data_IF_929116903895
#
_entry.id   IF_929116903895
#
_cell.length_a   1.000
_cell.length_b   1.000
_cell.length_c   1.000
_cell.angle_alpha   90.00
_cell.angle_beta   90.00
_cell.angle_gamma   90.00
#
_symmetry.space_group_name_H-M   'P 1'
#
loop_
_entity.id
_entity.type
_entity.pdbx_description
1 polymer ?
#
# COMPACT_ATOMS: atom_id res chain seq x y z
N UNK A 1 7.01 -32.75 -0.01
CA UNK A 1 6.66 -31.07 0.04
C UNK A 1 6.02 -30.54 1.04
N UNK A 2 6.53 -29.45 1.43
CA UNK A 2 5.94 -28.85 2.39
C UNK A 2 5.46 -27.99 1.76
N UNK A 3 3.85 -28.16 1.70
CA UNK A 3 3.31 -26.89 0.78
C UNK A 3 3.10 -25.50 2.07
N UNK A 4 4.12 -24.93 2.42
CA UNK A 4 3.99 -23.56 3.39
C UNK A 4 2.91 -22.80 2.53
N UNK A 5 1.33 -22.97 3.31
CA UNK A 5 0.59 -22.18 2.53
C UNK A 5 1.05 -20.80 3.41
N UNK A 6 1.67 -19.80 3.27
CA UNK A 6 1.70 -18.28 3.26
C UNK A 6 0.14 -17.66 4.14
N UNK A 7 -0.01 -17.37 5.05
CA UNK A 7 -1.12 -17.79 5.54
C UNK A 7 -2.21 -15.99 4.20
N UNK A 8 -2.86 -16.46 3.87
CA UNK A 8 -3.34 -15.68 2.56
C UNK A 8 -3.78 -14.81 2.99
N UNK A 9 -3.29 -13.26 3.27
CA UNK A 9 -3.73 -11.97 3.71
C UNK A 9 -5.20 -11.89 3.79
N UNK A 10 -5.93 -11.16 4.56
CA UNK A 10 -7.26 -10.99 4.16
C UNK A 10 -7.35 -9.17 4.18
N UNK A 11 -8.59 -9.17 3.23
CA UNK A 11 -8.83 -7.72 1.98
C UNK A 11 -9.48 -7.18 3.54
N UNK A 12 -8.69 -5.87 3.57
CA UNK A 12 -9.33 -4.85 4.63
C UNK A 12 -9.80 -3.58 4.26
N UNK A 13 -9.40 -3.45 2.89
CA UNK A 13 -10.45 -2.18 1.85
C UNK A 13 -9.49 -1.59 0.71
N UNK A 14 -9.82 -0.38 0.18
CA UNK A 14 -8.81 -0.36 -0.85
C UNK A 14 -8.02 1.44 -0.45
N UNK A 15 -6.81 1.40 -1.25
CA UNK A 15 -6.37 2.94 -1.15
C UNK A 15 -6.39 3.18 -3.10
N UNK A 16 -6.71 4.57 -2.92
CA UNK A 16 -6.50 5.20 -4.27
C UNK A 16 -5.48 6.32 -4.56
N UNK A 17 -5.08 6.28 -5.99
CA UNK A 17 -3.86 7.29 -6.07
C UNK A 17 -4.46 8.43 -6.21
N UNK A 18 -6.25 8.76 -6.44
CA UNK A 18 -6.33 9.80 -6.99
C UNK A 18 -6.81 11.00 -5.68
N UNK A 19 -7.57 10.46 -4.74
CA UNK A 19 -8.21 10.90 -3.54
C UNK A 19 -7.19 11.28 -2.95
N UNK A 20 -7.57 12.19 -1.73
CA UNK A 20 -6.33 12.78 -0.75
C UNK A 20 -7.06 12.13 0.37
N UNK A 21 -7.52 10.76 0.65
CA UNK A 21 -7.69 10.21 1.84
C UNK A 21 -6.38 9.45 2.22
N UNK A 22 -6.09 8.66 3.40
CA UNK A 22 -5.32 8.49 3.74
C UNK A 22 -5.70 6.99 4.19
N UNK A 23 -4.68 6.19 3.90
CA UNK A 23 -4.88 4.57 4.07
C UNK A 23 -4.10 4.25 5.34
N UNK A 24 -4.63 3.43 6.36
CA UNK A 24 -3.91 3.70 8.34
C UNK A 24 -3.88 2.17 8.01
N UNK A 25 -2.50 1.59 8.59
CA UNK A 25 -2.43 0.50 9.20
C UNK A 25 -1.94 0.30 10.56
N UNK A 26 -2.31 -0.24 11.56
CA UNK A 26 -1.80 -0.29 13.15
C UNK A 26 -0.79 -1.44 13.16
N UNK A 27 0.59 -0.97 13.02
CA UNK A 27 1.57 -1.86 13.04
C UNK A 27 1.94 -2.51 14.89
N UNK A 28 1.51 -1.82 15.61
CA UNK A 28 1.52 -1.99 17.27
C UNK A 28 2.73 -1.10 17.22
N UNK A 29 2.84 -0.82 18.75
CA UNK A 29 4.23 -0.24 19.12
C UNK A 29 4.63 0.85 19.22
N UNK A 30 3.32 1.99 18.74
CA UNK A 30 3.30 3.22 18.67
C UNK A 30 3.71 3.53 16.71
N UNK A 31 3.51 2.40 16.31
CA UNK A 31 3.60 2.46 15.07
C UNK A 31 2.60 2.51 14.15
N UNK A 32 2.49 3.66 13.30
CA UNK A 32 1.03 3.49 12.00
C UNK A 32 1.61 3.26 10.72
N UNK A 33 1.70 2.35 9.87
CA UNK A 33 1.94 2.71 8.29
C UNK A 33 1.26 3.52 7.78
N UNK A 34 1.15 4.54 6.93
CA UNK A 34 0.56 5.00 5.98
C UNK A 34 0.48 5.42 4.52
N UNK A 35 -0.70 4.75 4.43
CA UNK A 35 -0.71 5.29 2.48
C UNK A 35 -1.15 6.45 2.04
N UNK A 36 -0.53 7.33 1.26
CA UNK A 36 -1.28 8.14 0.70
C UNK A 36 -1.01 8.80 -0.78
N UNK A 37 -1.79 9.09 -0.96
CA UNK A 37 -1.65 9.65 -2.91
C UNK A 37 -0.76 10.70 -2.67
N UNK A 38 -0.05 11.05 -3.77
CA UNK A 38 1.17 12.07 -4.67
C UNK A 38 0.59 12.67 -5.88
N UNK A 39 -1.10 12.27 -6.22
CA UNK A 39 -1.53 12.51 -7.40
C UNK A 39 -1.19 11.16 -8.31
N UNK A 40 -2.21 10.86 -8.91
CA UNK A 40 -1.93 9.84 -10.31
C UNK A 40 -0.92 10.06 -11.05
N UNK A 41 0.20 9.20 -11.40
CA UNK A 41 -0.24 7.71 -10.54
C UNK A 41 0.55 7.27 -9.89
N UNK A 42 1.22 8.35 -8.88
CA UNK A 42 2.01 8.15 -7.75
C UNK A 42 1.28 8.46 -6.31
N UNK A 43 1.73 7.35 -4.96
CA UNK A 43 1.56 7.45 -3.97
C UNK A 43 2.75 7.29 -2.96
N UNK A 44 2.81 7.63 -1.82
CA UNK A 44 3.95 7.32 -0.43
C UNK A 44 2.86 6.59 0.77
N UNK A 45 4.30 5.57 0.87
CA UNK A 45 4.32 4.59 2.12
C UNK A 45 5.18 5.72 2.90
N UNK A 46 4.66 5.66 4.39
CA UNK A 46 5.30 6.93 5.21
C UNK A 46 5.24 6.51 6.55
N UNK A 47 5.37 6.77 8.11
CA UNK A 47 4.77 6.31 9.20
C UNK A 47 4.72 7.18 10.20
N UNK A 48 3.94 7.34 11.11
CA UNK A 48 3.52 7.86 11.98
C UNK A 48 3.33 7.32 13.06
N UNK A 49 3.79 8.48 14.45
CA UNK A 49 3.13 7.54 15.41
C UNK A 49 1.67 7.36 16.02
N UNK A 50 1.14 6.84 17.03
CA UNK A 50 -0.14 6.41 17.49
C UNK A 50 -0.88 7.95 17.97
N UNK A 51 0.22 8.97 18.07
CA UNK A 51 -0.51 10.31 18.12
C UNK A 51 -1.90 10.96 18.33
N UNK A 52 -1.89 11.71 18.59
CA UNK A 52 -3.34 12.77 18.04
C UNK A 52 -3.07 14.48 18.40
N UNK A 53 -2.79 15.14 17.32
CA UNK A 53 -2.30 14.70 15.96
C UNK A 53 -1.25 13.86 15.61
N UNK A 54 -1.47 12.77 14.56
CA UNK A 54 -0.08 12.01 14.60
C UNK A 54 1.73 12.51 14.16
N UNK A 55 2.34 12.16 14.62
CA UNK A 55 3.62 12.86 13.95
C UNK A 55 4.12 11.86 13.61
N UNK A 56 5.15 12.34 12.13
CA UNK A 56 5.70 11.67 11.21
C UNK A 56 7.02 11.08 11.89
N UNK A 57 6.76 10.11 11.73
CA UNK A 57 8.22 8.88 12.54
C UNK A 57 9.37 8.64 10.96
N UNK A 58 10.28 8.32 11.83
CA UNK A 58 11.39 7.95 11.08
C UNK A 58 11.02 6.03 10.28
N UNK A 59 11.44 5.58 9.65
CA UNK A 59 10.67 4.25 8.91
C UNK A 59 11.72 3.49 9.87
N UNK A 60 10.39 2.46 10.72
CA UNK A 60 11.05 1.43 11.66
C UNK A 60 11.88 0.34 11.04
N UNK A 61 13.20 0.35 11.91
CA UNK A 61 14.04 -1.01 11.63
C UNK A 61 13.13 -2.03 11.73
N UNK A 62 13.42 -2.53 9.95
CA UNK A 62 13.56 -4.03 9.87
C UNK A 62 12.41 -3.81 8.99
N UNK A 63 11.50 -2.65 8.42
CA UNK A 63 10.55 -2.74 7.38
C UNK A 63 11.16 -2.95 6.21
N UNK A 64 10.63 -3.73 5.03
CA UNK A 64 10.74 -2.73 3.48
C UNK A 64 10.07 -3.14 2.89
N UNK A 65 9.94 -2.87 1.12
CA UNK A 65 9.08 -2.72 0.62
C UNK A 65 9.65 -3.57 -0.89
N UNK A 66 8.65 -4.10 -1.36
CA UNK A 66 9.10 -4.70 -2.31
C UNK A 66 8.24 -4.54 -3.58
N UNK A 67 8.55 -4.13 -4.44
CA UNK A 67 7.38 -4.12 -6.10
C UNK A 67 7.85 -5.54 -6.64
N UNK A 68 6.18 -5.99 -6.12
CA UNK A 68 6.08 -7.53 -6.46
C UNK A 68 5.86 -7.81 -7.83
N UNK A 69 5.22 -6.59 -8.32
CA UNK A 69 5.36 -7.12 -9.82
C UNK A 69 6.46 -7.16 -10.85
N UNK A 70 7.63 -5.84 -10.50
CA UNK A 70 8.60 -6.00 -11.09
C UNK A 70 10.05 -6.92 -10.73
N UNK A 71 9.73 -7.50 -9.24
CA UNK A 71 10.51 -8.23 -8.40
C UNK A 71 11.61 -7.47 -8.17
N UNK A 72 11.03 -6.56 -7.04
CA UNK A 72 12.61 -5.57 -7.01
C UNK A 72 12.15 -4.57 -5.63
N UNK A 73 13.42 -4.38 -4.85
CA UNK A 73 12.99 -3.63 -3.62
C UNK A 73 12.67 -2.52 -3.83
N UNK A 74 11.84 -1.37 -3.36
CA UNK A 74 10.95 0.22 -3.59
C UNK A 74 12.70 0.35 -2.66
N UNK A 75 13.48 1.52 -2.95
CA UNK A 75 14.41 2.25 -2.28
C UNK A 75 13.63 3.22 -1.42
N UNK A 76 14.16 3.82 -0.13
CA UNK A 76 13.37 5.08 0.87
C UNK A 76 13.97 5.98 0.16
N UNK A 77 13.03 6.81 -0.40
CA UNK A 77 13.29 8.51 -0.45
C UNK A 77 13.45 9.72 0.37
N UNK A 78 14.24 10.25 0.15
CA UNK A 78 14.38 11.46 1.67
C UNK A 78 14.06 12.47 1.46
N UNK A 79 12.56 13.18 0.73
CA UNK A 79 12.45 14.31 0.72
C UNK A 79 12.11 14.83 1.85
N UNK A 80 11.95 14.51 3.22
CA UNK A 80 12.13 15.00 4.14
C UNK A 80 12.58 14.07 5.60
N UNK A 81 13.04 14.67 6.46
CA UNK A 81 13.56 13.74 7.48
C UNK A 81 13.60 12.30 7.95
N UNK A 82 12.04 11.47 7.76
CA UNK A 82 11.81 10.62 8.15
C UNK A 82 11.65 9.59 6.90
N UNK A 83 11.69 10.16 5.95
CA UNK A 83 11.88 9.11 4.52
C UNK A 83 10.09 8.43 3.82
N UNK A 84 10.04 8.70 2.71
CA UNK A 84 8.74 7.77 2.44
C UNK A 84 9.32 6.74 1.39
N UNK A 85 8.51 5.78 1.01
CA UNK A 85 8.48 4.62 -0.34
C UNK A 85 7.52 5.11 -1.23
N UNK A 86 8.18 5.07 -2.12
CA UNK A 86 7.21 6.50 -3.28
C UNK A 86 6.58 4.49 -4.40
N UNK A 87 5.86 5.02 -4.39
CA UNK A 87 4.94 3.61 -4.99
C UNK A 87 3.85 4.02 -6.34
N UNK A 88 3.67 3.52 -6.93
CA UNK A 88 2.84 3.92 -8.29
C UNK A 88 1.93 2.82 -8.76
N UNK A 89 1.05 3.09 -9.36
CA UNK A 89 -0.09 1.96 -10.09
C UNK A 89 0.52 1.86 -11.34
N UNK A 90 0.34 1.16 -12.17
CA UNK A 90 -0.43 -0.13 -11.97
C UNK A 90 0.50 -1.49 -11.02
N UNK A 91 0.92 -1.22 -10.35
CA UNK A 91 1.73 -2.00 -9.80
C UNK A 91 1.32 -2.61 -8.20
N UNK A 92 1.62 -3.77 -7.63
CA UNK A 92 0.99 -4.44 -6.90
C UNK A 92 2.91 -4.38 -5.87
N UNK A 93 2.57 -4.59 -4.15
CA UNK A 93 3.80 -4.07 -3.40
C UNK A 93 3.07 -5.19 -2.12
N UNK A 94 4.41 -5.61 -1.91
CA UNK A 94 4.45 -6.23 -0.34
C UNK A 94 5.36 -5.53 0.71
N UNK A 95 5.04 -5.06 2.15
CA UNK A 95 5.63 -4.18 2.97
C UNK A 95 5.82 -5.46 4.29
N UNK A 96 6.65 -5.46 4.22
CA UNK A 96 7.18 -6.61 5.53
C UNK A 96 8.09 -5.74 6.37
N UNK A 97 7.78 -6.36 7.74
CA UNK A 97 8.20 -5.92 9.03
C UNK A 97 8.96 -7.17 9.99
N UNK A 98 10.25 -7.26 9.76
CA UNK A 98 11.19 -8.11 10.58
C UNK A 98 11.12 -9.32 9.78
N UNK A 99 10.97 -9.29 8.19
CA UNK A 99 10.91 -10.62 7.43
C UNK A 99 9.66 -11.28 7.33
N UNK A 100 8.71 -10.30 8.01
CA UNK A 100 7.45 -11.09 7.64
C UNK A 100 6.19 -10.04 6.88
N UNK A 101 5.53 -10.21 6.15
CA UNK A 101 4.35 -9.56 5.19
C UNK A 101 3.25 -9.39 5.99
N UNK A 102 3.32 -7.68 6.29
CA UNK A 102 2.23 -7.19 7.40
C UNK A 102 1.65 -5.92 6.08
N UNK A 103 1.36 -6.32 5.42
CA UNK A 103 0.87 -4.82 4.25
C UNK A 103 0.86 -5.51 2.83
N UNK A 104 0.19 -6.13 2.16
CA UNK A 104 -0.51 -6.35 0.46
C UNK A 104 -0.95 -5.19 0.07
N UNK A 105 -0.61 -4.56 -0.86
CA UNK A 105 -1.29 -3.65 -2.16
C UNK A 105 -1.61 -4.28 -3.06
N UNK A 106 -2.51 -4.77 -3.59
CA UNK A 106 -2.61 -5.82 -4.49
C UNK A 106 -3.69 -5.00 -5.29
N UNK A 107 -2.95 -4.93 -6.69
CA UNK A 107 -3.16 -4.38 -8.49
C UNK A 107 -3.85 -5.45 -8.55
N UNK A 108 -5.46 -5.50 -8.71
CA UNK A 108 -6.53 -6.01 -8.78
C UNK A 108 -7.07 -6.33 -10.42
N UNK A 109 -5.98 -5.55 -11.10
CA UNK A 109 -6.02 -5.91 -12.81
C UNK A 109 -7.65 -5.64 -13.72
N UNK A 110 -8.62 -4.83 -12.35
CA UNK A 110 -10.30 -4.77 -12.61
C UNK A 110 -10.51 -3.29 -13.08
N UNK A 111 -11.26 -2.89 -14.09
CA UNK A 111 -11.69 -1.48 -14.52
C UNK A 111 -13.17 -1.83 -14.20
N UNK A 112 -13.99 -0.61 -13.63
CA UNK A 112 -15.42 -0.24 -14.04
C UNK A 112 -15.71 -0.33 -15.19
N UNK A 113 -16.31 -0.67 -15.71
CA UNK A 113 -17.62 -0.40 -16.90
C UNK A 113 -18.90 0.56 -16.37
N UNK A 114 -18.81 1.23 -16.49
CA UNK A 114 -20.14 2.55 -16.89
C UNK A 114 -20.59 2.44 -18.28
N UNK A 115 -21.95 2.42 -18.30
CA UNK A 115 -22.79 2.48 -19.46
C UNK A 115 -24.01 3.35 -18.88
N UNK A 116 -24.25 3.87 -20.24
CA UNK A 116 -25.67 5.28 -20.04
C UNK A 116 -26.66 4.48 -19.87
N UNK A 117 -27.48 5.35 -19.06
CA UNK A 117 -28.95 4.49 -18.82
C UNK A 117 -29.95 3.83 -19.47
N UNK A 118 -29.51 3.93 -20.95
CA UNK A 118 -30.40 3.54 -22.04
C UNK A 118 -29.57 2.01 -22.63
N UNK A 119 -28.85 1.48 -21.76
CA UNK A 119 -27.88 0.59 -22.81
C UNK A 119 -28.12 -0.51 -21.80
N UNK A 120 -28.19 -1.54 -22.48
CA UNK A 120 -28.06 -3.21 -21.58
C UNK A 120 -26.51 -3.70 -21.55
N UNK A 121 -26.48 -4.56 -20.41
CA UNK A 121 -25.15 -5.48 -20.93
C UNK A 121 -25.33 -7.04 -20.74
N UNK A 122 -24.40 -7.32 -21.12
CA UNK A 122 -24.05 -8.91 -20.96
C UNK A 122 -23.06 -9.20 -20.78
N UNK A 123 -22.54 -10.37 -20.51
CA UNK A 123 -21.52 -11.49 -19.93
C UNK A 123 -21.71 -12.75 -20.45
N UNK A 124 -20.80 -13.06 -21.62
CA UNK A 124 -20.38 -14.02 -22.02
C UNK A 124 -19.62 -15.30 -21.56
#
# INVERSE_FOLDING_TARGET
>A
MKTDITPKMRFAGSFSYINTNTYCVDLGGNVVLRIGSLGSPHGRIYFTDNGNPPNDIQIPAGITVTDVTRNRPVAPVFLRPFGDFIIGYPTSYEITFNNQVVVSLVNQEQSVVEIANNLYHFVE
#
